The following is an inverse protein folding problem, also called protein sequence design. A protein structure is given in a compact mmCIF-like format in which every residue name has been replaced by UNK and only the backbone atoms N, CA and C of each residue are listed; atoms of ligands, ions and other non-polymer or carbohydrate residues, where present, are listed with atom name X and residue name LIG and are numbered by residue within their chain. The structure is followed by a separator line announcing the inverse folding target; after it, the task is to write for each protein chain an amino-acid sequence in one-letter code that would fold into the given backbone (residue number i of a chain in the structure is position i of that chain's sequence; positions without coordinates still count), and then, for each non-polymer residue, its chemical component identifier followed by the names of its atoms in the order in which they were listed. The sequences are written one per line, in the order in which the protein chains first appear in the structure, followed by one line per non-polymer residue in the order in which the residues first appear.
data_IF_571696229600
#
_entry.id   IF_571696229600
#
_cell.length_a   1.000
_cell.length_b   1.000
_cell.length_c   1.000
_cell.angle_alpha   90.00
_cell.angle_beta   90.00
_cell.angle_gamma   90.00
#
_symmetry.space_group_name_H-M   'P 1'
#
loop_
_entity.id
_entity.type
_entity.pdbx_description
1 polymer ?
#
# COMPACT_ATOMS: atom_id res chain seq x y z
N UNK A 1 -23.11 54.38 -12.46
CA UNK A 1 -23.91 54.18 -12.99
C UNK A 1 -22.67 53.60 -14.29
N UNK A 2 -21.77 52.48 -14.16
CA UNK A 2 -21.12 51.91 -15.39
C UNK A 2 -21.61 50.49 -15.44
N UNK A 3 -22.08 49.08 -14.83
CA UNK A 3 -22.51 47.65 -14.90
C UNK A 3 -23.11 47.50 -15.70
N UNK A 4 -23.78 48.33 -16.32
CA UNK A 4 -24.88 47.54 -17.31
C UNK A 4 -24.75 46.70 -18.69
N UNK A 5 -23.20 47.41 -19.65
CA UNK A 5 -22.58 46.85 -20.47
C UNK A 5 -21.52 45.86 -20.82
N UNK A 6 -21.56 44.95 -19.62
CA UNK A 6 -20.27 44.41 -19.87
C UNK A 6 -21.73 43.06 -20.09
N UNK A 7 -22.61 42.66 -19.61
CA UNK A 7 -23.90 41.71 -19.91
C UNK A 7 -24.11 41.95 -20.95
N UNK A 8 -24.23 43.01 -21.84
CA UNK A 8 -24.88 43.16 -22.79
C UNK A 8 -24.00 42.72 -23.98
N UNK A 9 -22.62 42.86 -24.00
CA UNK A 9 -21.61 42.33 -25.00
C UNK A 9 -21.68 40.74 -24.88
N UNK A 10 -21.95 40.42 -23.47
CA UNK A 10 -21.64 38.62 -23.38
C UNK A 10 -22.60 37.84 -24.17
N UNK A 11 -24.15 38.47 -23.93
CA UNK A 11 -25.14 37.92 -24.51
C UNK A 11 -24.92 37.83 -26.31
N UNK A 12 -24.21 38.88 -27.00
CA UNK A 12 -24.16 38.90 -28.73
C UNK A 12 -23.37 37.76 -28.83
N UNK A 13 -22.41 37.37 -28.28
CA UNK A 13 -21.48 36.32 -28.65
C UNK A 13 -21.61 35.10 -28.98
N UNK A 14 -22.97 34.67 -27.96
CA UNK A 14 -23.46 33.30 -27.48
C UNK A 14 -24.48 33.23 -28.80
N UNK A 15 -24.71 34.38 -29.57
CA UNK A 15 -26.24 33.69 -30.35
C UNK A 15 -25.57 34.12 -31.50
N UNK A 16 -24.27 34.18 -31.63
CA UNK A 16 -23.67 34.18 -33.27
C UNK A 16 -22.86 32.88 -33.35
N UNK A 17 -22.66 31.49 -32.32
CA UNK A 17 -22.70 30.40 -32.17
C UNK A 17 -23.58 29.21 -32.97
N UNK A 18 -24.82 29.98 -32.97
CA UNK A 18 -25.93 28.71 -32.94
C UNK A 18 -26.90 28.68 -34.43
N UNK A 19 -26.21 29.57 -35.59
CA UNK A 19 -27.23 29.74 -36.50
C UNK A 19 -26.02 29.46 -37.77
N UNK A 20 -24.66 28.20 -37.74
CA UNK A 20 -24.41 27.59 -38.60
C UNK A 20 -24.03 25.95 -38.81
N UNK A 21 -25.18 25.50 -38.31
CA UNK A 21 -25.12 24.02 -38.98
C UNK A 21 -26.11 24.28 -39.15
N UNK A 22 -26.71 24.04 -40.59
CA UNK A 22 -27.43 23.29 -41.46
C UNK A 22 -26.79 23.07 -43.15
N UNK A 23 -27.11 21.31 -43.62
CA UNK A 23 -26.72 20.52 -44.63
C UNK A 23 -25.59 20.88 -45.26
N UNK A 24 -25.08 19.45 -45.07
CA UNK A 24 -23.96 18.83 -46.31
C UNK A 24 -24.06 17.39 -45.38
N UNK A 25 -24.63 16.41 -45.79
CA UNK A 25 -24.20 14.89 -46.14
C UNK A 25 -23.26 15.05 -47.11
N UNK A 26 -22.15 14.71 -46.01
CA UNK A 26 -20.80 13.78 -46.38
C UNK A 26 -20.63 12.70 -45.88
N UNK A 27 -20.73 11.43 -46.61
CA UNK A 27 -20.16 10.27 -46.16
C UNK A 27 -19.37 10.01 -45.27
N UNK A 28 -19.27 9.36 -44.21
CA UNK A 28 -18.49 9.30 -43.23
C UNK A 28 -17.99 8.38 -43.62
N UNK A 29 -16.51 8.73 -43.28
CA UNK A 29 -15.51 8.35 -43.36
C UNK A 29 -14.86 8.11 -41.65
N UNK A 30 -15.16 7.02 -41.78
CA UNK A 30 -14.96 6.07 -39.81
C UNK A 30 -13.13 6.87 -39.48
N UNK A 31 -12.95 7.66 -39.45
CA UNK A 31 -11.87 8.26 -38.83
C UNK A 31 -11.68 7.45 -36.99
N UNK A 32 -11.73 6.36 -37.11
CA UNK A 32 -10.79 5.54 -35.98
C UNK A 32 -9.96 7.25 -35.37
N UNK A 33 -10.13 7.81 -34.96
CA UNK A 33 -9.40 8.43 -33.86
C UNK A 33 -9.29 7.47 -32.73
N UNK A 34 -7.72 6.92 -33.07
CA UNK A 34 -7.04 5.87 -31.87
C UNK A 34 -6.83 7.12 -31.19
N UNK A 35 -7.55 7.64 -29.68
CA UNK A 35 -6.88 8.17 -28.78
C UNK A 35 -5.94 7.20 -28.17
N UNK A 36 -4.36 7.38 -27.85
CA UNK A 36 -3.67 6.33 -27.54
C UNK A 36 -4.30 5.62 -26.39
N UNK A 37 -4.95 4.73 -26.25
CA UNK A 37 -5.05 4.14 -25.21
C UNK A 37 -4.32 4.04 -23.94
N UNK A 38 -4.70 4.70 -23.07
CA UNK A 38 -4.09 5.25 -21.22
C UNK A 38 -3.71 3.62 -21.61
N UNK A 39 -2.28 3.78 -21.60
CA UNK A 39 -1.39 2.88 -21.33
C UNK A 39 -2.45 1.89 -20.07
N UNK A 40 -2.86 0.88 -20.02
CA UNK A 40 -3.40 0.13 -18.87
C UNK A 40 -2.71 -0.13 -17.81
N UNK A 41 -2.62 0.21 -17.04
CA UNK A 41 -1.47 -0.61 -15.73
C UNK A 41 -1.60 -1.96 -15.73
N UNK A 42 -1.05 -2.71 -15.75
CA UNK A 42 -0.67 -4.17 -15.84
C UNK A 42 -0.45 -4.33 -14.24
N UNK A 43 -1.52 -5.56 -14.00
CA UNK A 43 -0.75 -6.22 -12.61
C UNK A 43 0.64 -6.85 -12.71
N UNK A 44 0.98 -6.60 -13.29
CA UNK A 44 3.16 -6.61 -13.47
C UNK A 44 3.58 -5.42 -13.10
N UNK A 45 3.09 -4.31 -13.18
CA UNK A 45 3.54 -2.62 -13.03
C UNK A 45 3.04 -2.53 -11.48
N UNK A 46 1.79 -3.14 -11.15
CA UNK A 46 1.67 -2.95 -9.28
C UNK A 46 2.31 -4.41 -8.36
N UNK A 47 3.44 -5.49 -9.19
CA UNK A 47 4.00 -6.29 -8.60
C UNK A 47 5.26 -5.54 -8.52
N UNK A 48 5.62 -4.27 -9.86
CA UNK A 48 6.72 -4.06 -9.74
C UNK A 48 7.13 -2.49 -8.98
N UNK A 49 5.78 -1.92 -8.20
CA UNK A 49 5.95 -1.17 -7.21
C UNK A 49 6.90 -0.78 -6.36
N UNK A 50 7.72 0.06 -5.62
CA UNK A 50 9.21 -0.26 -5.67
C UNK A 50 8.60 0.17 -3.86
N UNK A 51 9.23 -0.98 -3.49
CA UNK A 51 9.52 -1.11 -1.73
C UNK A 51 10.17 0.07 -1.16
N UNK A 52 9.62 0.66 0.41
CA UNK A 52 10.19 1.32 0.97
C UNK A 52 10.33 0.46 2.75
N UNK A 53 11.62 1.70 2.83
CA UNK A 53 11.87 1.11 4.34
C UNK A 53 12.31 2.21 5.42
N UNK A 54 11.78 1.83 6.36
CA UNK A 54 12.16 2.86 8.01
C UNK A 54 13.58 2.39 8.00
N UNK A 55 14.75 3.34 8.13
CA UNK A 55 16.02 3.30 8.35
C UNK A 55 15.90 3.95 10.10
N UNK A 56 17.08 3.51 10.87
CA UNK A 56 17.58 4.20 11.64
C UNK A 56 16.42 4.74 13.09
N UNK A 57 16.89 4.44 13.89
CA UNK A 57 16.53 5.15 15.19
C UNK A 57 17.26 6.76 15.42
N UNK A 58 16.58 7.37 14.95
CA UNK A 58 17.21 8.89 14.45
C UNK A 58 16.57 9.64 16.20
N UNK A 59 17.61 9.99 16.72
CA UNK A 59 17.05 11.06 17.92
C UNK A 59 16.89 12.67 18.18
N UNK A 60 17.91 12.74 16.57
CA UNK A 60 17.72 14.05 16.38
C UNK A 60 16.67 14.55 15.71
N UNK A 61 15.88 14.51 15.63
CA UNK A 61 14.26 15.06 15.61
C UNK A 61 14.20 16.49 16.46
N UNK A 62 15.13 17.19 17.82
CA UNK A 62 14.55 17.80 17.90
C UNK A 62 13.98 18.25 19.45
N UNK A 63 13.79 19.37 20.20
CA UNK A 63 13.34 18.82 21.52
C UNK A 63 11.67 19.40 21.44
N UNK A 64 11.36 18.56 22.33
CA UNK A 64 9.22 18.66 22.05
C UNK A 64 8.14 18.18 21.50
N UNK A 65 7.38 18.21 21.55
CA UNK A 65 6.23 17.51 20.35
C UNK A 65 5.88 17.98 19.45
N UNK A 66 5.59 17.56 18.47
CA UNK A 66 5.82 17.81 17.36
C UNK A 66 4.42 16.95 16.64
N UNK A 67 3.39 17.60 15.92
CA UNK A 67 2.40 17.41 15.24
C UNK A 67 2.56 16.19 14.04
N UNK A 68 1.96 15.06 14.02
CA UNK A 68 2.06 13.72 13.29
C UNK A 68 0.50 13.60 12.57
N UNK A 69 1.00 13.68 11.00
CA UNK A 69 -0.35 13.86 10.18
C UNK A 69 0.06 12.72 9.36
N UNK A 70 -1.17 11.96 8.52
CA UNK A 70 -1.61 11.20 7.92
C UNK A 70 -0.84 11.31 6.70
N UNK A 71 -0.61 12.25 6.13
CA UNK A 71 -0.08 12.76 4.63
C UNK A 71 0.68 14.05 4.85
N UNK A 72 1.59 14.51 3.55
CA UNK A 72 2.31 15.36 3.67
C UNK A 72 1.65 16.77 3.81
N UNK A 73 0.74 17.07 4.03
CA UNK A 73 -0.47 18.30 4.17
C UNK A 73 -0.73 18.45 5.89
N UNK A 74 -1.07 19.73 5.82
CA UNK A 74 -1.26 20.29 7.20
C UNK A 74 -2.95 19.82 7.29
N UNK A 75 -3.10 19.74 6.03
CA UNK A 75 -5.01 19.64 5.63
C UNK A 75 -5.40 18.18 6.02
N UNK A 76 -4.14 17.02 6.22
CA UNK A 76 -4.62 15.42 6.05
C UNK A 76 -4.98 15.28 7.48
N UNK A 77 -5.48 13.80 7.79
CA UNK A 77 -6.12 13.76 8.59
C UNK A 77 -4.78 13.32 9.72
N UNK A 78 -5.58 14.38 11.00
CA UNK A 78 -4.51 13.57 12.44
C UNK A 78 -5.36 12.63 12.94
N UNK A 79 -4.71 12.00 13.32
CA UNK A 79 -4.80 10.60 14.40
C UNK A 79 -5.41 11.12 15.68
N UNK A 80 -5.74 10.13 16.47
CA UNK A 80 -5.77 10.06 17.74
C UNK A 80 -6.45 11.29 17.93
N UNK A 81 -8.13 12.08 17.57
CA UNK A 81 -9.05 13.16 17.08
C UNK A 81 -7.90 14.31 17.32
N UNK A 82 -7.27 14.53 16.59
CA UNK A 82 -6.25 14.98 16.41
C UNK A 82 -4.81 15.76 16.87
N UNK A 83 -4.95 14.89 17.98
CA UNK A 83 -4.35 15.04 19.14
C UNK A 83 -2.29 14.00 18.89
N UNK A 84 -2.48 13.18 18.03
CA UNK A 84 -1.46 12.36 17.65
C UNK A 84 -0.32 13.54 17.32
N UNK A 85 0.89 13.14 18.39
CA UNK A 85 1.79 13.90 18.35
C UNK A 85 3.20 12.57 18.91
N UNK A 86 4.04 13.06 18.05
CA UNK A 86 5.53 12.53 18.66
C UNK A 86 6.64 13.40 19.13
N UNK A 87 7.08 12.83 20.56
CA UNK A 87 7.68 13.45 21.67
C UNK A 87 9.28 12.72 21.27
N UNK A 88 10.33 13.46 21.81
CA UNK A 88 11.71 13.55 21.80
C UNK A 88 12.26 12.20 22.15
N UNK A 89 11.21 11.56 23.36
CA UNK A 89 11.23 10.56 24.34
C UNK A 89 11.21 9.41 23.39
N UNK A 90 10.54 9.41 22.21
CA UNK A 90 9.77 8.37 21.65
C UNK A 90 11.37 7.73 20.53
N UNK A 91 11.36 6.54 20.59
CA UNK A 91 12.27 5.91 19.49
C UNK A 91 11.46 6.28 18.39
N UNK A 92 12.19 7.04 16.86
CA UNK A 92 11.74 7.23 15.81
C UNK A 92 12.39 6.33 15.12
N UNK A 93 12.02 5.67 14.29
CA UNK A 93 12.50 5.20 12.99
C UNK A 93 12.08 6.19 11.73
N UNK A 94 12.89 6.08 10.24
CA UNK A 94 12.81 7.31 9.47
C UNK A 94 12.79 6.18 7.98
N UNK A 95 11.89 6.60 7.01
CA UNK A 95 11.52 6.32 5.56
C UNK A 95 12.92 7.10 4.77
N UNK A 96 12.08 8.66 4.85
CA UNK A 96 12.60 10.05 4.11
C UNK A 96 12.26 10.67 3.95
N UNK A 97 12.15 12.29 3.54
CA UNK A 97 11.74 12.92 3.12
C UNK A 97 10.87 13.15 1.81
N UNK A 98 9.58 13.00 2.08
CA UNK A 98 8.26 13.63 1.14
C UNK A 98 8.04 15.10 0.85
N UNK A 99 8.24 15.66 -0.54
CA UNK A 99 7.50 16.99 -0.16
C UNK A 99 7.95 18.04 1.59
N UNK A 100 8.68 18.13 1.53
CA UNK A 100 8.97 19.00 2.63
C UNK A 100 8.49 18.41 4.01
N UNK A 101 8.18 17.19 3.96
CA UNK A 101 7.66 16.37 4.94
C UNK A 101 8.91 15.07 5.66
N UNK A 102 9.27 14.82 6.34
CA UNK A 102 9.58 13.48 6.90
C UNK A 102 8.69 12.48 7.28
N UNK A 103 8.64 11.52 6.50
CA UNK A 103 7.75 9.85 7.10
C UNK A 103 8.68 9.44 8.39
N UNK A 104 8.12 9.02 9.11
CA UNK A 104 8.87 8.38 10.60
C UNK A 104 7.17 7.80 10.98
N UNK A 105 8.21 6.41 11.37
CA UNK A 105 7.67 5.20 12.44
C UNK A 105 8.11 5.67 13.76
N UNK A 106 7.07 5.78 14.72
CA UNK A 106 7.26 5.89 16.08
C UNK A 106 6.89 4.47 17.21
N UNK A 107 6.80 4.40 18.11
CA UNK A 107 5.77 3.07 19.23
C UNK A 107 5.08 4.43 20.00
N UNK A 108 3.91 4.17 20.02
CA UNK A 108 3.05 4.81 20.94
C UNK A 108 3.27 3.61 22.33
N UNK A 109 2.02 4.21 23.37
CA UNK A 109 1.87 3.08 24.61
C UNK A 109 1.29 1.95 23.94
N UNK A 110 1.80 0.75 24.60
CA UNK A 110 1.43 -0.74 24.68
C UNK A 110 1.85 -1.22 23.08
N UNK A 111 3.47 -0.77 23.07
CA UNK A 111 4.18 -1.49 21.85
C UNK A 111 3.83 -0.69 19.74
N UNK A 112 2.46 -0.41 20.21
CA UNK A 112 1.62 0.02 18.88
C UNK A 112 2.81 0.70 18.11
N UNK A 113 2.96 0.58 16.96
CA UNK A 113 3.79 1.15 16.04
C UNK A 113 2.77 2.35 15.34
N UNK A 114 3.36 3.13 15.35
CA UNK A 114 2.24 4.31 14.31
C UNK A 114 3.32 5.00 12.97
N UNK A 115 2.88 5.12 11.51
CA UNK A 115 3.39 5.92 10.99
C UNK A 115 2.60 7.25 10.41
N UNK A 116 3.54 8.28 9.97
CA UNK A 116 3.16 9.49 9.56
C UNK A 116 4.14 10.02 9.31
N UNK A 117 3.67 11.70 9.16
CA UNK A 117 4.56 12.53 8.78
C UNK A 117 4.89 14.12 9.28
N UNK A 118 5.93 14.23 9.50
CA UNK A 118 6.13 15.53 10.35
C UNK A 118 6.63 16.64 9.78
N UNK A 119 6.33 18.06 9.70
CA UNK A 119 7.27 19.05 8.27
C UNK A 119 8.36 19.01 8.74
N UNK A 120 8.98 19.30 7.69
CA UNK A 120 10.85 19.06 7.57
C UNK A 120 11.15 20.50 8.96
N UNK A 121 10.40 21.37 9.09
CA UNK A 121 10.73 22.84 9.82
C UNK A 121 10.74 22.07 11.47
N UNK A 122 10.57 21.20 11.50
CA UNK A 122 10.61 20.76 13.17
C UNK A 122 12.11 19.54 13.17
N UNK A 123 12.76 19.12 11.94
CA UNK A 123 13.71 18.73 11.83
C UNK A 123 14.71 19.08 11.62
N UNK A 124 15.65 18.78 12.89
CA UNK A 124 17.14 19.38 13.54
C UNK A 124 18.31 18.22 13.50
N UNK A 125 18.91 18.37 12.97
CA UNK A 125 20.33 17.26 13.29
C UNK A 125 20.15 16.30 12.98
N UNK A 126 19.14 15.39 11.75
CA UNK A 126 19.14 14.22 11.72
C UNK A 126 21.00 13.69 11.41
N UNK A 127 21.19 12.77 12.10
CA UNK A 127 22.66 12.16 12.33
C UNK A 127 23.01 11.29 10.57
N UNK A 128 22.00 10.88 9.80
CA UNK A 128 22.23 10.04 9.08
C UNK A 128 21.38 10.48 7.95
N UNK A 129 22.45 10.54 6.49
CA UNK A 129 21.70 11.12 5.20
C UNK A 129 20.41 10.54 5.38
N UNK A 130 19.36 10.96 4.98
CA UNK A 130 17.99 10.60 5.21
C UNK A 130 17.80 10.98 3.32
N UNK A 131 17.49 10.20 2.60
CA UNK A 131 17.16 10.44 1.24
C UNK A 131 15.32 10.71 0.94
N UNK A 132 15.18 11.37 -0.19
CA UNK A 132 13.87 11.87 -0.53
C UNK A 132 13.42 10.43 -1.01
N UNK A 133 12.03 10.10 -0.55
CA UNK A 133 11.10 8.86 -0.89
C UNK A 133 11.14 9.33 -2.11
N UNK A 134 10.99 8.22 -3.40
CA UNK A 134 10.35 7.97 -4.38
C UNK A 134 9.05 6.92 -4.68
N UNK A 135 8.01 7.17 -4.07
CA UNK A 135 6.54 6.75 -4.79
C UNK A 135 6.78 7.40 -5.89
N UNK A 136 5.62 5.79 -6.63
CA UNK A 136 5.36 5.72 -7.77
C UNK A 136 4.17 6.98 -7.13
N UNK A 137 3.05 6.70 -9.05
CA UNK A 137 1.50 7.23 -8.61
C UNK A 137 0.72 6.09 -9.45
N UNK A 138 0.02 5.24 -9.13
CA UNK A 138 -0.68 4.66 -9.68
C UNK A 138 -2.29 4.64 -9.13
N UNK A 139 -2.84 5.38 -9.89
CA UNK A 139 -4.56 5.07 -9.28
C UNK A 139 -5.13 3.69 -9.34
N UNK A 140 -6.08 3.45 -8.68
CA UNK A 140 -6.50 1.76 -8.79
C UNK A 140 -7.75 2.37 -8.17
N UNK A 141 -8.93 1.26 -8.22
CA UNK A 141 -10.30 0.80 -7.58
C UNK A 141 -10.60 0.14 -6.87
N UNK A 142 -11.23 0.62 -5.47
CA UNK A 142 -10.79 -0.72 -4.87
C UNK A 142 -12.30 -1.78 -5.04
N UNK A 143 -11.90 -3.23 -5.63
CA UNK A 143 -13.55 -3.63 -5.51
C UNK A 143 -14.34 -4.00 -4.44
N UNK A 144 -13.32 -4.10 -3.66
CA UNK A 144 -14.62 -4.24 -2.16
C UNK A 144 -14.20 -3.40 -1.24
N UNK A 145 -14.78 -3.36 -0.09
CA UNK A 145 -14.64 -2.77 1.02
C UNK A 145 -13.32 -3.06 1.99
N UNK A 146 -12.47 -1.99 2.21
CA UNK A 146 -11.20 -2.25 2.33
C UNK A 146 -10.86 -1.47 3.64
N UNK A 147 -10.20 -1.62 4.86
CA UNK A 147 -9.88 -1.52 6.14
C UNK A 147 -8.13 -0.50 5.52
N UNK A 148 -8.23 0.82 6.67
CA UNK A 148 -7.09 1.51 5.98
C UNK A 148 -6.53 1.60 7.95
N UNK A 149 -5.05 1.56 7.61
CA UNK A 149 -4.26 1.52 8.86
C UNK A 149 -3.22 2.52 8.85
N UNK A 150 -2.99 3.27 10.08
CA UNK A 150 -1.18 4.20 9.72
C UNK A 150 -0.17 2.42 10.42
N UNK A 151 -0.99 1.73 10.58
CA UNK A 151 0.28 0.69 11.04
C UNK A 151 -0.22 -0.65 10.02
N UNK A 152 1.30 -0.66 9.59
CA UNK A 152 1.94 -1.84 8.71
C UNK A 152 1.56 -3.29 9.39
N UNK A 153 0.81 -3.54 10.25
CA UNK A 153 1.29 -4.43 11.12
C UNK A 153 0.02 -5.28 10.86
N UNK A 154 -0.31 -7.07 10.89
CA UNK A 154 -1.35 -7.69 11.11
C UNK A 154 -2.32 -7.57 12.62
N UNK A 155 -2.01 -7.18 13.02
CA UNK A 155 -2.80 -6.66 15.06
C UNK A 155 -3.00 -5.12 14.68
N UNK A 156 -3.04 -4.66 13.90
CA UNK A 156 -3.17 -3.26 13.55
C UNK A 156 -5.00 -3.09 14.18
N UNK A 157 -5.03 -2.01 14.48
CA UNK A 157 -6.57 -0.96 14.44
C UNK A 157 -6.64 -0.15 13.49
N UNK A 158 -7.67 -0.54 12.13
CA UNK A 158 -7.56 0.80 11.11
C UNK A 158 -8.28 1.70 11.51
N UNK A 159 -7.66 2.74 11.11
CA UNK A 159 -8.22 4.27 11.81
C UNK A 159 -9.43 4.52 10.72
N UNK A 160 -10.17 4.03 10.13
CA UNK A 160 -10.84 3.76 8.94
C UNK A 160 -11.24 3.14 8.00
N UNK A 161 -12.32 3.15 7.34
CA UNK A 161 -12.64 1.64 6.12
C UNK A 161 -13.23 2.74 4.70
N UNK A 162 -12.27 2.63 3.75
CA UNK A 162 -12.33 2.55 2.53
C UNK A 162 -13.41 2.05 1.59
N UNK A 163 -14.89 2.86 1.18
CA UNK A 163 -15.76 1.57 0.59
C UNK A 163 -15.00 1.37 -0.89
N UNK A 164 -16.16 -0.01 -1.31
CA UNK A 164 -16.07 -0.42 -2.61
C UNK A 164 -16.48 0.68 -3.18
N UNK A 165 -15.29 1.13 -4.44
CA UNK A 165 -15.38 2.12 -5.48
C UNK A 165 -14.58 3.24 -5.51
N UNK A 166 -14.03 2.95 -3.91
CA UNK A 166 -13.09 4.34 -3.54
C UNK A 166 -12.02 4.17 -4.64
N UNK A 167 -11.52 5.11 -5.54
CA UNK A 167 -10.34 5.34 -5.56
C UNK A 167 -9.39 5.59 -4.96
N UNK A 168 -8.29 5.16 -4.98
CA UNK A 168 -6.72 5.02 -4.42
C UNK A 168 -5.52 5.21 -5.17
N UNK A 169 -4.59 5.70 -4.99
CA UNK A 169 -3.12 5.75 -5.93
C UNK A 169 -2.37 5.14 -4.89
N UNK A 170 -1.76 3.96 -5.30
CA UNK A 170 -1.10 3.07 -4.77
C UNK A 170 0.43 3.82 -4.91
N UNK A 171 1.56 4.26 -3.90
CA UNK A 171 2.97 5.30 -3.89
C UNK A 171 3.64 3.97 -3.76
N UNK A 172 3.56 3.11 -2.90
CA UNK A 172 4.63 1.99 -2.65
C UNK A 172 4.28 0.91 -2.03
N UNK A 173 4.87 -0.39 -1.89
CA UNK A 173 4.85 -1.54 -1.25
C UNK A 173 5.55 -1.40 0.05
N UNK A 174 5.42 -1.99 1.33
CA UNK A 174 5.78 -2.34 2.43
C UNK A 174 5.80 -3.63 2.89
N UNK A 175 6.90 -4.08 2.87
CA UNK A 175 6.86 -5.80 3.10
C UNK A 175 7.64 -6.37 4.25
N UNK A 176 8.02 -5.25 5.00
CA UNK A 176 8.89 -5.76 6.18
C UNK A 176 8.37 -6.07 7.36
N UNK A 177 6.88 -6.29 7.78
CA UNK A 177 5.85 -6.40 8.37
C UNK A 177 4.80 -7.33 7.96
N UNK A 178 4.58 -7.53 6.76
CA UNK A 178 3.62 -8.59 5.95
C UNK A 178 3.23 -7.86 4.55
N UNK A 179 2.31 -7.98 3.94
CA UNK A 179 2.29 -7.57 2.57
C UNK A 179 1.23 -6.24 2.68
N UNK A 180 1.84 -4.82 2.24
CA UNK A 180 1.08 -3.75 2.57
C UNK A 180 1.28 -2.99 0.90
N UNK A 181 -0.17 -2.20 0.78
CA UNK A 181 -0.06 -1.07 -0.19
C UNK A 181 0.19 0.01 0.91
N UNK A 182 1.18 0.98 0.47
CA UNK A 182 0.97 2.16 0.91
C UNK A 182 -0.20 3.04 -0.29
N UNK A 183 -1.08 3.89 0.15
CA UNK A 183 -1.36 4.14 -0.91
C UNK A 183 -2.22 5.90 -0.12
N UNK A 184 -2.41 6.40 -1.03
CA UNK A 184 -2.89 8.02 -0.84
C UNK A 184 -4.45 8.14 -1.11
N UNK A 185 -5.10 8.98 -0.61
CA UNK A 185 -6.93 8.73 -0.89
C UNK A 185 -7.66 9.93 0.11
N UNK A 186 -8.60 9.88 -0.50
CA UNK A 186 -9.57 11.01 0.68
C UNK A 186 -10.56 10.01 1.76
N UNK A 187 -10.32 10.24 3.10
CA UNK A 187 -11.29 9.65 3.86
C UNK A 187 -12.20 10.82 4.45
N UNK A 188 -13.55 11.03 4.76
CA UNK A 188 -14.04 11.80 5.37
C UNK A 188 -13.63 13.59 4.57
N UNK A 189 -13.92 13.08 3.36
CA UNK A 189 -13.19 14.84 2.48
C UNK A 189 -11.79 15.32 2.85
N UNK A 190 -10.84 14.72 3.68
CA UNK A 190 -9.77 15.06 3.85
C UNK A 190 -8.56 13.82 3.31
N UNK A 191 -7.45 14.69 2.73
CA UNK A 191 -6.04 13.74 1.93
C UNK A 191 -6.05 12.95 3.32
N UNK A 192 -5.40 11.47 3.12
CA UNK A 192 -4.60 10.59 3.65
C UNK A 192 -4.02 9.39 3.01
N UNK A 193 -2.78 9.14 4.02
CA UNK A 193 -2.31 8.02 3.47
C UNK A 193 -2.14 6.78 4.59
N UNK A 194 -2.14 5.96 4.39
CA UNK A 194 -2.13 4.83 5.02
C UNK A 194 -1.79 3.59 4.31
N UNK A 195 -1.75 2.26 4.84
CA UNK A 195 -1.47 1.00 4.44
C UNK A 195 -2.89 0.22 4.21
N UNK A 196 -3.19 -0.11 3.40
CA UNK A 196 -3.77 -1.82 3.15
C UNK A 196 -3.33 -2.88 2.36
N UNK A 197 -4.37 -4.03 3.50
CA UNK A 197 -3.44 -5.40 3.64
C UNK A 197 -3.67 -5.74 1.92
N UNK A 198 -2.72 -5.97 1.18
CA UNK A 198 -2.19 -6.71 0.14
C UNK A 198 -3.24 -7.89 -0.49
N UNK A 199 -3.24 -8.69 0.65
CA UNK A 199 -4.01 -9.98 0.66
C UNK A 199 -5.74 -9.99 0.37
N UNK A 200 -5.89 -8.80 1.05
CA UNK A 200 -7.44 -8.59 1.45
C UNK A 200 -7.81 -7.88 0.30
N UNK A 201 -7.20 -6.46 -0.05
CA UNK A 201 -7.87 -5.30 -0.96
C UNK A 201 -7.50 -5.89 -2.68
N UNK A 202 -9.17 -6.18 -2.96
CA UNK A 202 -8.93 -6.61 -4.40
C UNK A 202 -9.45 -5.09 -5.26
N UNK A 203 -8.37 -5.21 -6.64
CA UNK A 203 -8.48 -3.86 -7.44
C UNK A 203 -8.84 -4.12 -8.62
N UNK A 204 -9.94 -3.18 -8.59
CA UNK A 204 -10.32 -3.06 -9.99
C UNK A 204 -9.79 -1.92 -10.88
N UNK A 205 -8.65 -2.84 -12.10
CA UNK A 205 -8.31 -2.28 -12.87
C UNK A 205 -8.65 -2.89 -14.51
N UNK A 206 -9.07 -1.41 -15.58
CA UNK A 206 -9.99 -1.55 -16.51
C UNK A 206 -10.64 -2.62 -16.95
N UNK A 207 -11.80 -2.33 -15.68
CA UNK A 207 -12.73 -3.29 -15.58
C UNK A 207 -12.72 -5.06 -15.28
N UNK A 208 -11.66 -5.11 -14.99
CA UNK A 208 -11.24 -6.69 -14.30
C UNK A 208 -10.77 -6.77 -12.99
N UNK A 209 -11.30 -7.14 -11.91
CA UNK A 209 -11.25 -7.61 -10.67
C UNK A 209 -9.82 -8.62 -10.61
N UNK A 210 -8.75 -7.96 -9.63
CA UNK A 210 -7.73 -8.55 -9.43
C UNK A 210 -7.99 -8.93 -7.92
N UNK A 211 -8.18 -10.07 -7.50
CA UNK A 211 -7.56 -10.59 -6.09
C UNK A 211 -6.44 -9.94 -5.36
N UNK A 212 -6.53 -10.02 -4.14
CA UNK A 212 -5.26 -10.13 -3.32
C UNK A 212 -3.70 -11.04 -3.92
N UNK A 213 -4.23 -12.15 -4.07
CA UNK A 213 -3.64 -12.90 -4.93
C UNK A 213 -2.81 -12.59 -6.35
N UNK A 214 -3.81 -12.24 -6.99
CA UNK A 214 -3.11 -11.75 -8.43
C UNK A 214 -2.15 -10.83 -8.10
N UNK A 215 -2.68 -9.55 -7.43
CA UNK A 215 -2.05 -8.44 -6.77
C UNK A 215 -0.58 -8.49 -6.26
N UNK A 216 -0.65 -10.09 -5.57
CA UNK A 216 0.70 -10.08 -5.07
C UNK A 216 1.71 -11.01 -5.89
N UNK A 217 1.29 -11.70 -6.95
CA UNK A 217 1.77 -12.32 -8.00
C UNK A 217 1.95 -13.51 -8.10
N UNK A 218 1.68 -14.24 -7.23
CA UNK A 218 1.81 -15.63 -6.38
C UNK A 218 1.26 -16.25 -7.66
N UNK A 219 2.54 -17.59 -7.75
CA UNK A 219 2.43 -18.24 -8.85
C UNK A 219 1.58 -18.91 -8.92
N UNK A 220 0.77 -19.78 -9.96
CA UNK A 220 -0.45 -20.72 -10.22
C UNK A 220 0.03 -21.78 -10.02
N UNK A 221 1.22 -22.54 -9.78
CA UNK A 221 1.57 -23.41 -9.76
C UNK A 221 2.98 -23.79 -9.26
N UNK A 222 3.78 -24.72 -8.60
CA UNK A 222 4.77 -24.74 -7.86
C UNK A 222 5.52 -25.26 -8.80
N UNK A 223 7.10 -25.28 -8.54
CA UNK A 223 7.86 -26.37 -9.84
C UNK A 223 7.89 -27.48 -9.56
N UNK A 224 7.13 -28.23 -9.08
CA UNK A 224 6.59 -29.77 -8.80
C UNK A 224 5.34 -30.18 -9.33
N UNK A 225 4.49 -28.66 -9.72
CA UNK A 225 3.14 -29.13 -10.71
C UNK A 225 2.30 -28.70 -9.63
N UNK A 226 2.25 -28.83 -8.11
CA UNK A 226 1.34 -28.40 -7.31
C UNK A 226 0.68 -26.94 -7.34
N UNK A 227 -0.67 -26.95 -7.45
CA UNK A 227 -1.25 -25.83 -7.18
C UNK A 227 -1.66 -25.55 -5.31
N UNK A 228 -1.91 -24.21 -5.45
CA UNK A 228 -2.20 -23.53 -4.18
C UNK A 228 -3.37 -24.22 -3.79
N UNK A 229 -3.13 -24.31 -2.23
CA UNK A 229 -4.11 -25.30 -0.77
C UNK A 229 -4.65 -24.17 -0.55
N UNK A 230 -4.14 -23.17 0.02
CA UNK A 230 -4.44 -22.36 0.92
C UNK A 230 -3.11 -21.53 1.29
N UNK A 231 -4.35 -20.35 1.93
CA UNK A 231 -2.72 -19.47 2.78
C UNK A 231 -2.52 -19.62 4.25
N UNK A 232 -0.93 -19.96 4.35
CA UNK A 232 -0.42 -19.78 5.70
C UNK A 232 -0.58 -18.16 6.47
N UNK A 233 -0.88 -18.42 7.56
CA UNK A 233 -0.67 -17.09 8.34
C UNK A 233 0.50 -17.82 9.42
N UNK A 234 1.90 -17.21 9.57
CA UNK A 234 2.71 -17.01 10.56
C UNK A 234 2.46 -16.87 11.99
N UNK A 235 2.63 -17.65 12.67
CA UNK A 235 2.12 -17.24 14.42
C UNK A 235 3.26 -16.29 15.23
N UNK A 236 2.94 -16.15 16.11
CA UNK A 236 4.06 -15.66 16.90
C UNK A 236 4.21 -13.77 17.08
N UNK A 237 4.84 -13.38 17.34
CA UNK A 237 5.14 -11.64 17.36
C UNK A 237 6.29 -11.64 15.89
N UNK A 238 5.50 -10.02 15.88
CA UNK A 238 5.84 -9.34 14.22
C UNK A 238 7.51 -9.20 13.92
N UNK A 239 8.08 -9.13 15.79
CA UNK A 239 9.42 -8.48 15.72
C UNK A 239 10.48 -9.87 15.55
N UNK A 240 9.68 -10.68 15.74
CA UNK A 240 10.42 -11.95 16.08
C UNK A 240 10.54 -12.91 14.63
N UNK A 241 11.83 -13.21 13.63
CA UNK A 241 12.08 -13.57 12.06
C UNK A 241 12.07 -14.69 12.75
N UNK A 242 11.77 -15.76 11.89
CA UNK A 242 11.14 -17.35 11.30
C UNK A 242 11.79 -17.50 10.34
N UNK A 243 11.87 -18.89 9.86
CA UNK A 243 12.74 -19.19 9.08
C UNK A 243 12.48 -20.17 7.97
N UNK A 244 12.22 -20.06 6.99
CA UNK A 244 11.98 -20.67 5.90
C UNK A 244 12.93 -21.34 5.47
N UNK A 245 12.91 -22.89 5.28
CA UNK A 245 13.90 -23.68 5.04
C UNK A 245 14.25 -24.52 3.45
N UNK A 246 14.99 -24.83 2.67
CA UNK A 246 15.03 -25.19 1.32
C UNK A 246 13.91 -27.07 1.54
N UNK A 247 14.43 -27.47 2.30
CA UNK A 247 13.74 -28.90 2.71
C UNK A 247 12.61 -28.49 4.26
N UNK A 248 12.02 -29.69 4.18
CA UNK A 248 10.84 -29.80 5.19
C UNK A 248 12.15 -30.44 6.52
N UNK A 249 12.95 -29.82 7.21
CA UNK A 249 13.62 -30.18 7.75
C UNK A 249 14.44 -29.00 8.45
N UNK A 250 14.59 -29.01 9.69
CA UNK A 250 14.93 -27.51 10.73
C UNK A 250 16.19 -27.68 10.56
N UNK A 251 17.41 -28.68 9.88
CA UNK A 251 18.56 -28.63 10.24
C UNK A 251 19.04 -28.30 8.76
N UNK A 252 17.92 -28.22 7.57
CA UNK A 252 18.59 -27.63 6.19
C UNK A 252 18.64 -25.92 5.97
N UNK A 253 19.09 -25.52 5.09
CA UNK A 253 19.37 -24.14 4.93
C UNK A 253 18.80 -23.33 4.83
N UNK A 254 18.71 -22.41 5.34
CA UNK A 254 17.48 -21.21 5.44
C UNK A 254 17.61 -20.75 3.78
N UNK A 255 16.32 -20.10 3.38
CA UNK A 255 15.81 -19.70 2.09
C UNK A 255 15.44 -18.17 2.27
N UNK A 256 15.01 -17.96 3.45
CA UNK A 256 13.96 -16.84 3.51
C UNK A 256 13.70 -16.57 4.98
N UNK A 257 13.16 -15.23 5.50
CA UNK A 257 12.98 -14.83 6.92
C UNK A 257 11.64 -14.21 6.68
N UNK A 258 10.92 -14.66 7.76
CA UNK A 258 9.13 -14.39 7.56
C UNK A 258 8.95 -13.62 9.05
N UNK A 259 7.96 -13.05 9.18
CA UNK A 259 7.31 -12.88 10.59
C UNK A 259 6.24 -12.96 11.00
N UNK A 260 5.99 -13.08 12.26
CA UNK A 260 4.31 -12.96 12.77
C UNK A 260 3.56 -12.02 11.76
N UNK A 261 2.59 -12.82 11.57
CA UNK A 261 1.39 -12.11 10.96
C UNK A 261 1.33 -12.14 9.14
N UNK A 262 2.88 -12.57 8.86
CA UNK A 262 2.97 -12.38 7.51
C UNK A 262 1.78 -14.10 7.00
N UNK A 263 1.41 -13.80 5.82
CA UNK A 263 0.64 -14.32 4.97
C UNK A 263 1.64 -15.03 3.67
N UNK A 264 1.34 -16.20 2.90
CA UNK A 264 2.00 -16.93 2.01
C UNK A 264 1.09 -17.82 1.66
N UNK A 265 1.16 -17.67 0.17
CA UNK A 265 0.52 -19.22 -0.32
C UNK A 265 1.45 -19.88 0.06
N UNK A 266 -0.02 -21.40 0.26
CA UNK A 266 0.54 -22.71 0.16
C UNK A 266 0.52 -23.45 -1.06
N UNK A 267 1.21 -24.38 -1.31
CA UNK A 267 0.82 -25.38 -2.39
C UNK A 267 1.36 -26.77 -1.96
N UNK A 268 1.82 -27.19 -0.65
CA UNK A 268 1.56 -28.63 -0.15
C UNK A 268 1.74 -28.34 1.19
N UNK A 269 1.92 -29.69 1.56
CA UNK A 269 2.67 -30.51 3.10
C UNK A 269 3.37 -31.56 2.70
N UNK A 270 3.99 -31.71 3.57
CA UNK A 270 5.01 -32.62 4.39
C UNK A 270 5.69 -33.04 5.42
N UNK A 271 4.98 -34.61 6.17
CA UNK A 271 5.57 -34.76 7.21
C UNK A 271 7.18 -34.59 7.05
N UNK A 272 7.80 -33.84 8.32
CA UNK A 272 9.31 -34.04 8.09
C UNK A 272 9.92 -35.07 9.48
N UNK A 273 11.07 -34.44 10.43
CA UNK A 273 11.43 -34.75 10.88
C UNK A 273 10.73 -34.85 12.20
N UNK A 274 10.36 -35.53 13.41
CA UNK A 274 9.71 -35.82 14.47
C UNK A 274 8.19 -35.52 14.24
N UNK A 275 7.77 -36.28 13.02
CA UNK A 275 6.23 -36.23 13.05
C UNK A 275 5.64 -35.24 12.60
N UNK A 276 6.74 -33.89 12.40
CA UNK A 276 6.60 -32.39 11.99
C UNK A 276 5.92 -32.44 10.95
N UNK A 277 4.59 -31.96 10.62
CA UNK A 277 4.25 -31.17 9.33
C UNK A 277 5.08 -29.24 8.91
N UNK A 278 5.27 -30.08 7.52
CA UNK A 278 5.95 -28.60 6.73
C UNK A 278 4.92 -28.21 5.89
N UNK A 279 5.16 -26.57 5.28
CA UNK A 279 4.37 -26.27 4.52
C UNK A 279 5.20 -25.54 3.27
N UNK A 280 5.11 -26.24 1.97
CA UNK A 280 5.58 -25.52 1.01
C UNK A 280 4.79 -24.24 0.40
N UNK A 281 5.45 -23.37 0.74
CA UNK A 281 5.04 -21.98 0.22
C UNK A 281 5.88 -21.35 -0.50
N UNK A 282 5.62 -20.31 -0.92
CA UNK A 282 6.38 -19.25 -1.63
C UNK A 282 6.73 -18.00 -1.02
N UNK A 283 7.62 -17.25 -0.79
CA UNK A 283 7.72 -16.10 -0.45
C UNK A 283 9.26 -15.17 -1.35
N UNK A 284 8.27 -14.18 -1.62
CA UNK A 284 9.27 -13.00 -2.38
C UNK A 284 10.22 -13.86 -3.67
N UNK A 285 9.67 -14.62 -4.59
CA UNK A 285 10.51 -15.27 -5.56
C UNK A 285 11.15 -16.41 -4.79
N UNK A 286 10.96 -16.55 -4.27
CA UNK A 286 12.04 -18.25 -3.23
C UNK A 286 10.74 -18.94 -2.92
N UNK A 287 10.95 -20.53 -3.24
CA UNK A 287 10.43 -21.62 -2.46
C UNK A 287 11.12 -22.12 -1.49
N UNK A 288 10.36 -22.67 -0.67
CA UNK A 288 10.55 -22.81 0.57
C UNK A 288 9.51 -23.58 1.72
N UNK A 289 10.02 -24.42 2.52
CA UNK A 289 9.65 -25.17 3.96
C UNK A 289 9.22 -24.40 4.61
N UNK A 290 7.93 -24.43 5.76
CA UNK A 290 7.61 -23.69 6.51
C UNK A 290 6.88 -24.63 7.90
N UNK A 291 7.52 -24.16 9.00
CA UNK A 291 6.84 -25.39 10.20
C UNK A 291 5.42 -25.28 10.22
N UNK A 292 4.88 -26.37 10.40
CA UNK A 292 3.41 -25.85 10.83
C UNK A 292 3.48 -25.41 12.24
N UNK A 293 4.40 -25.67 12.99
CA UNK A 293 3.92 -25.46 14.49
C UNK A 293 4.19 -23.88 14.87
N UNK A 294 4.50 -23.25 13.76
CA UNK A 294 5.01 -21.86 13.68
C UNK A 294 3.40 -21.09 12.59
N UNK A 295 3.08 -21.72 12.40
CA UNK A 295 1.71 -21.29 11.39
C UNK A 295 0.73 -21.91 11.35
N UNK A 296 -0.59 -21.00 10.75
CA UNK A 296 -1.79 -21.50 10.76
C UNK A 296 -2.24 -21.70 8.95
N UNK A 297 -2.69 -22.65 8.93
CA UNK A 297 -2.96 -22.96 7.38
C UNK A 297 -4.57 -22.70 7.32
N UNK A 298 -4.93 -21.75 6.23
CA UNK A 298 -6.40 -21.69 5.64
C UNK A 298 -6.55 -22.06 4.74
N UNK A 299 -7.25 -23.24 4.45
CA UNK A 299 -7.43 -24.05 3.53
C UNK A 299 -8.30 -22.97 1.95
N UNK A 300 -7.88 -23.13 1.04
CA UNK A 300 -8.44 -22.70 -0.43
C UNK A 300 -10.04 -23.32 -0.51
N UNK A 301 -11.54 -22.32 -0.43
CA UNK A 301 -12.37 -23.10 -0.71
C UNK A 301 -12.85 -23.80 -1.78
#
# INVERSE_FOLDING_TARGET
MKHNDFFKRLAAVVLALVLTVSCGCVLAEESTSSFPAAESQTVAELLNVPDFKFFVRDQGIGKGEFPVYTAPSEDSIRLSDGKLVVNVGYELAVAGFDSGWLMVRFEVRDRKARVGYIPQKYVRGLKTGVGQLKFVSIPVVLAEETEITDNPRSNSTPFGTLPKGTQVTILGKYTYTGNWWYVETELAGQLTRGFINRTNADLLIDGKVYTGNDALGFPVAAPDGSTQIGMITVNGDEDNAMIVRKHADPDTAMVARVFGGDTFPCYGSKTGPHDRIWYYIWVDGVWGWFSSGNSTLTESK
#
